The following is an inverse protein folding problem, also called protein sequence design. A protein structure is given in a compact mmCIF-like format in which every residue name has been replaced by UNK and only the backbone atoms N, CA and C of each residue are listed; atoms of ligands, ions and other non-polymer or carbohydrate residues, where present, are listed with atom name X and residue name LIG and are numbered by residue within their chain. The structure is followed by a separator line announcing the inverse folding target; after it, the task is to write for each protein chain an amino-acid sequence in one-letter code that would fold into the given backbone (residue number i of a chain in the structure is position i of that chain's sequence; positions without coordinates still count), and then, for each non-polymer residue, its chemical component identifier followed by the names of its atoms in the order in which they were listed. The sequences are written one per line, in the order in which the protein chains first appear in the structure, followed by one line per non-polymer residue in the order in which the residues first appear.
data_IF_615122339379
#
_entry.id   IF_615122339379
#
_cell.length_a   1.000
_cell.length_b   1.000
_cell.length_c   1.000
_cell.angle_alpha   90.00
_cell.angle_beta   90.00
_cell.angle_gamma   90.00
#
_symmetry.space_group_name_H-M   'P 1'
#
loop_
_entity.id
_entity.type
_entity.pdbx_description
1 polymer ?
#
# COMPACT_ATOMS: atom_id res chain seq x y z
N UNK A 1 -11.03 13.95 30.06
CA UNK A 1 -9.66 13.21 29.29
C UNK A 1 -8.52 14.40 29.07
N UNK A 2 -7.86 14.86 30.27
CA UNK A 2 -6.83 15.86 30.04
C UNK A 2 -6.33 15.66 28.72
N UNK A 3 -5.37 16.55 28.22
CA UNK A 3 -5.18 16.80 26.85
C UNK A 3 -3.43 16.31 27.41
N UNK A 4 -3.26 14.94 26.73
CA UNK A 4 -1.43 14.44 26.76
C UNK A 4 -0.59 15.43 26.32
N UNK A 5 -1.17 16.57 25.62
CA UNK A 5 -0.36 17.26 24.63
C UNK A 5 0.16 18.29 25.63
N UNK A 6 -0.38 18.62 26.88
CA UNK A 6 -0.16 19.95 27.37
C UNK A 6 0.67 19.40 28.57
N UNK A 7 0.88 18.53 28.80
CA UNK A 7 2.25 17.92 29.72
C UNK A 7 3.36 17.39 29.06
N UNK A 8 3.02 17.45 27.65
CA UNK A 8 4.67 17.34 27.13
C UNK A 8 5.38 18.28 26.98
N UNK A 9 4.71 19.35 26.81
CA UNK A 9 5.41 21.09 27.08
C UNK A 9 6.10 20.87 29.04
N UNK A 10 5.21 20.66 29.94
CA UNK A 10 5.38 20.82 31.30
C UNK A 10 6.35 19.89 31.75
N UNK A 11 6.11 19.03 31.59
CA UNK A 11 6.42 17.68 32.17
C UNK A 11 6.80 16.84 31.26
N UNK A 12 8.75 16.62 30.85
CA UNK A 12 8.76 15.77 29.59
C UNK A 12 8.34 14.23 29.26
N UNK A 13 9.19 14.09 30.24
CA UNK A 13 8.99 12.73 31.30
C UNK A 13 7.62 12.11 30.88
N UNK A 14 6.82 12.89 31.28
CA UNK A 14 5.44 12.03 32.01
C UNK A 14 4.71 12.46 30.97
N UNK A 15 4.89 13.40 30.29
CA UNK A 15 4.32 13.82 28.75
C UNK A 15 4.61 12.27 27.91
N UNK A 16 5.80 12.08 27.41
CA UNK A 16 6.13 10.97 27.12
C UNK A 16 5.45 10.02 27.48
N UNK A 17 5.05 9.20 28.45
CA UNK A 17 4.76 8.19 29.17
C UNK A 17 3.02 7.88 28.69
N UNK A 18 2.56 9.21 28.97
CA UNK A 18 1.02 9.71 28.45
C UNK A 18 0.58 9.63 26.98
N UNK A 19 1.74 10.29 26.33
CA UNK A 19 1.75 9.97 24.86
C UNK A 19 1.59 8.61 24.21
N UNK A 20 3.05 7.74 25.09
CA UNK A 20 3.18 6.79 24.82
C UNK A 20 2.08 5.41 24.87
N UNK A 21 1.61 5.98 25.90
CA UNK A 21 -0.18 5.28 26.64
C UNK A 21 -1.11 5.44 25.46
N UNK A 22 -1.46 6.54 24.97
CA UNK A 22 -2.24 6.33 23.98
C UNK A 22 -2.00 6.28 22.45
N UNK A 23 -0.85 6.25 22.55
CA UNK A 23 -0.15 5.13 20.95
C UNK A 23 -0.53 3.85 21.39
N UNK A 24 0.15 3.36 22.28
CA UNK A 24 -0.45 1.71 22.77
C UNK A 24 -1.71 1.41 23.08
N UNK A 25 -2.73 2.68 23.33
CA UNK A 25 -3.58 2.27 23.37
C UNK A 25 -4.52 2.18 21.42
N UNK A 26 -4.20 3.07 21.18
CA UNK A 26 -4.55 3.38 19.33
C UNK A 26 -3.89 2.20 18.76
N UNK A 27 -3.01 1.88 19.06
CA UNK A 27 -2.20 0.68 18.08
C UNK A 27 -3.11 -0.90 18.35
N UNK A 28 -3.41 -0.65 20.12
CA UNK A 28 -4.23 -1.66 20.31
C UNK A 28 -6.04 -2.01 19.29
N UNK A 29 -6.52 -0.94 19.70
CA UNK A 29 -8.02 -0.41 18.57
C UNK A 29 -7.28 -0.61 17.07
N UNK A 30 -6.46 -0.37 16.36
CA UNK A 30 -6.27 -0.75 15.20
C UNK A 30 -5.75 -2.25 14.81
N UNK A 31 -5.12 -3.03 16.13
CA UNK A 31 -5.25 -4.12 16.20
C UNK A 31 -5.94 -4.98 15.81
N UNK A 32 -7.05 -4.65 17.12
CA UNK A 32 -8.66 -5.49 17.02
C UNK A 32 -9.14 -4.67 15.91
N UNK A 33 -9.38 -3.82 15.11
CA UNK A 33 -9.98 -3.34 13.95
C UNK A 33 -9.35 -4.25 12.81
N UNK A 34 -8.33 -4.65 12.39
CA UNK A 34 -7.97 -5.25 11.85
C UNK A 34 -8.00 -6.91 11.80
N UNK A 35 -7.97 -7.46 13.47
CA UNK A 35 -8.46 -8.90 13.57
C UNK A 35 -10.03 -8.39 13.04
N UNK A 36 -10.93 -8.16 13.99
CA UNK A 36 -12.19 -8.29 13.01
C UNK A 36 -12.58 -8.32 11.44
N UNK A 37 -11.83 -7.59 10.78
CA UNK A 37 -11.35 -7.24 9.37
C UNK A 37 -11.14 -8.45 9.07
N UNK A 38 -10.39 -9.41 9.24
CA UNK A 38 -9.96 -10.53 8.74
C UNK A 38 -10.52 -11.73 9.22
N UNK A 39 -11.31 -11.84 10.32
CA UNK A 39 -12.53 -12.78 10.94
C UNK A 39 -13.79 -12.48 9.69
N UNK A 40 -14.10 -11.49 9.89
CA UNK A 40 -15.49 -11.01 9.22
C UNK A 40 -15.07 -10.99 7.54
N UNK A 41 -13.91 -10.74 6.64
CA UNK A 41 -13.66 -10.76 5.70
C UNK A 41 -13.02 -11.53 4.26
N UNK A 42 -13.46 -13.25 5.18
CA UNK A 42 -12.29 -13.89 4.05
C UNK A 42 -12.90 -14.48 2.75
N UNK A 43 -11.75 -14.02 1.82
CA UNK A 43 -11.76 -13.46 0.51
C UNK A 43 -13.34 -12.99 -0.45
N UNK A 44 -13.27 -11.96 0.68
CA UNK A 44 -14.42 -11.24 -0.22
C UNK A 44 -13.73 -10.08 -1.35
N UNK A 45 -14.21 -9.30 -2.25
CA UNK A 45 -14.15 -8.80 -3.01
C UNK A 45 -13.37 -7.31 -2.21
N UNK A 46 -13.72 -7.41 -0.88
CA UNK A 46 -13.66 -6.18 -0.23
C UNK A 46 -12.28 -5.95 0.37
N UNK A 47 -12.03 -7.27 1.04
CA UNK A 47 -10.67 -7.55 1.48
C UNK A 47 -9.68 -7.46 0.71
N UNK A 48 -9.64 -7.95 -0.67
CA UNK A 48 -8.45 -7.70 -1.82
C UNK A 48 -8.77 -6.30 -1.83
N UNK A 49 -9.78 -5.16 -2.12
CA UNK A 49 -9.13 -3.85 -2.40
C UNK A 49 -8.78 -3.11 -1.00
N UNK A 50 -8.97 -3.39 0.09
CA UNK A 50 -8.23 -3.20 1.13
C UNK A 50 -7.10 -3.64 1.18
N UNK A 51 -6.48 -4.48 0.98
CA UNK A 51 -5.12 -5.00 0.71
C UNK A 51 -4.20 -4.67 -0.33
N UNK A 52 -4.83 -4.22 -1.58
CA UNK A 52 -4.59 -3.73 -2.85
C UNK A 52 -4.08 -2.00 -2.05
N UNK A 53 -5.00 -1.43 -1.23
CA UNK A 53 -4.64 0.00 -1.22
C UNK A 53 -3.24 0.04 -0.15
N UNK A 54 -3.49 -1.06 0.79
CA UNK A 54 -2.47 -0.92 2.11
C UNK A 54 -0.71 -1.02 0.99
N UNK A 55 -0.93 -1.92 0.56
CA UNK A 55 0.43 -2.35 -0.50
C UNK A 55 0.72 -1.32 -1.44
N UNK A 56 -0.28 -0.54 -2.11
CA UNK A 56 0.11 0.83 -2.86
C UNK A 56 0.57 1.67 -1.85
N UNK A 57 -0.22 2.05 -0.65
CA UNK A 57 0.34 2.65 0.05
C UNK A 57 1.99 2.55 0.80
N UNK A 58 2.16 0.97 0.89
CA UNK A 58 3.89 1.19 1.41
C UNK A 58 4.40 0.82 0.64
N UNK A 59 4.33 0.95 -1.19
CA UNK A 59 4.99 0.91 -2.26
C UNK A 59 5.48 2.26 -2.55
N UNK A 60 4.24 3.33 -2.12
CA UNK A 60 4.76 4.89 -2.17
C UNK A 60 5.07 5.17 -1.30
N UNK A 61 5.21 4.53 -0.09
CA UNK A 61 5.70 5.06 1.30
C UNK A 61 7.56 4.60 1.31
N UNK A 62 7.82 3.94 0.79
CA UNK A 62 9.01 3.03 0.31
C UNK A 62 9.73 3.69 -0.43
N UNK A 63 9.17 3.91 -1.38
CA UNK A 63 10.28 5.21 -2.67
C UNK A 63 9.80 6.39 -2.16
N UNK A 64 8.81 7.07 -1.72
CA UNK A 64 9.27 8.68 -0.90
C UNK A 64 10.00 8.47 -0.09
N UNK A 65 10.45 7.98 1.00
CA UNK A 65 11.47 7.38 1.84
C UNK A 65 12.84 6.59 1.39
N UNK A 66 12.89 6.19 0.63
CA UNK A 66 14.71 6.34 -0.66
C UNK A 66 14.78 7.45 -0.81
N UNK A 67 13.96 7.99 -1.87
CA UNK A 67 14.24 9.35 -2.82
C UNK A 67 14.42 10.61 -1.75
N UNK A 68 13.73 10.65 -0.51
CA UNK A 68 14.52 11.95 0.41
C UNK A 68 15.41 11.37 1.27
N UNK A 69 15.46 9.86 1.89
CA UNK A 69 16.88 9.48 2.17
C UNK A 69 18.13 9.55 1.39
N UNK A 70 18.32 9.01 0.38
CA UNK A 70 19.35 7.84 -0.05
C UNK A 70 19.49 9.02 -1.65
N UNK A 71 19.22 9.85 -2.22
CA UNK A 71 19.25 10.41 -3.68
C UNK A 71 20.39 11.40 -3.79
N UNK A 72 20.48 11.84 -2.29
CA UNK A 72 21.77 12.91 -2.02
C UNK A 72 22.50 12.55 -1.11
N UNK A 73 24.23 11.81 -1.82
CA UNK A 73 25.04 11.47 -0.88
C UNK A 73 25.74 11.94 -0.08
N UNK A 74 26.02 11.48 0.55
CA UNK A 74 26.93 12.22 2.01
C UNK A 74 28.14 12.07 1.94
N UNK A 75 29.14 12.60 2.72
CA UNK A 75 30.45 12.17 3.01
C UNK A 75 30.54 11.30 4.46
N UNK A 76 31.16 10.58 3.97
CA UNK A 76 32.07 9.66 5.25
C UNK A 76 32.18 10.22 6.66
N UNK A 77 31.66 9.28 7.56
CA UNK A 77 30.96 8.13 8.21
C UNK A 77 29.72 8.37 7.80
N UNK A 78 28.91 10.05 8.02
CA UNK A 78 27.50 9.87 7.63
C UNK A 78 26.85 9.13 6.71
N UNK A 79 27.30 9.19 5.35
CA UNK A 79 26.45 8.10 4.43
C UNK A 79 26.64 6.69 5.07
N UNK A 80 27.03 5.91 5.41
CA UNK A 80 26.84 4.64 6.44
C UNK A 80 26.06 4.42 7.59
N UNK A 81 26.20 5.69 8.26
CA UNK A 81 25.34 5.68 9.26
C UNK A 81 23.53 5.96 8.47
N UNK A 82 23.84 6.27 7.77
CA UNK A 82 22.58 7.19 6.99
C UNK A 82 21.83 5.68 6.64
N UNK A 83 22.37 4.76 5.51
CA UNK A 83 22.39 3.35 5.48
C UNK A 83 21.39 2.70 6.46
N UNK A 84 22.53 2.74 7.66
CA UNK A 84 22.40 1.67 8.42
C UNK A 84 21.03 2.03 9.34
N UNK A 85 20.28 3.13 9.48
CA UNK A 85 19.52 4.03 9.75
C UNK A 85 18.02 3.76 9.35
N UNK A 86 18.36 3.61 7.50
CA UNK A 86 17.23 3.98 6.45
C UNK A 86 16.80 2.05 6.52
N UNK A 87 18.03 0.99 6.61
CA UNK A 87 17.54 -0.20 6.73
C UNK A 87 16.69 -0.56 8.29
N UNK A 88 17.24 0.17 9.34
CA UNK A 88 16.35 -0.45 10.57
C UNK A 88 15.09 0.53 10.48
N UNK A 89 15.22 1.61 10.11
CA UNK A 89 13.65 2.14 10.08
C UNK A 89 12.95 1.10 9.02
N UNK A 90 13.23 0.77 8.18
CA UNK A 90 12.96 -0.01 7.33
C UNK A 90 12.66 -1.53 7.49
N UNK A 91 12.97 -1.95 8.74
CA UNK A 91 13.27 -2.79 9.51
C UNK A 91 14.16 -4.61 8.62
N UNK A 92 14.62 -3.48 7.75
CA UNK A 92 15.69 -4.83 7.12
C UNK A 92 17.18 -4.92 7.25
N UNK A 93 17.43 -4.44 8.63
CA UNK A 93 18.59 -4.38 8.90
C UNK A 93 19.42 -5.85 9.52
N UNK A 94 18.55 -6.49 10.09
CA UNK A 94 19.28 -7.96 10.11
C UNK A 94 19.10 -8.82 8.97
N UNK A 95 18.44 -8.40 8.08
CA UNK A 95 17.92 -9.64 6.79
C UNK A 95 19.22 -9.00 5.64
N UNK A 96 19.64 -8.02 5.90
CA UNK A 96 21.02 -7.13 5.41
C UNK A 96 22.09 -7.88 5.74
N UNK A 97 22.21 -7.90 7.09
CA UNK A 97 23.46 -8.58 8.20
C UNK A 97 23.63 -9.51 8.17
N UNK A 98 22.61 -10.69 7.88
CA UNK A 98 22.71 -11.85 7.24
C UNK A 98 23.12 -12.11 5.76
N UNK A 99 22.71 -11.58 5.03
CA UNK A 99 22.91 -11.24 3.67
C UNK A 99 24.23 -11.35 2.98
N UNK A 100 24.47 -9.97 3.58
CA UNK A 100 25.63 -9.20 2.75
C UNK A 100 26.30 -8.79 4.07
N UNK A 101 27.50 -9.68 4.23
CA UNK A 101 28.68 -9.43 5.70
C UNK A 101 29.34 -8.73 5.46
N UNK A 102 29.50 -7.86 4.67
CA UNK A 102 30.48 -6.62 4.29
C UNK A 102 29.80 -5.54 4.63
N UNK A 103 30.51 -4.18 4.76
CA UNK A 103 30.23 -2.76 4.69
C UNK A 103 29.01 -2.28 3.98
N UNK A 104 28.46 -1.03 4.78
CA UNK A 104 27.15 -1.04 3.98
C UNK A 104 27.21 -0.33 2.78
N UNK A 105 26.78 -0.97 1.77
CA UNK A 105 26.37 -0.20 0.36
C UNK A 105 25.10 0.12 -0.13
N UNK A 106 25.01 1.43 -0.98
CA UNK A 106 23.52 1.75 -1.44
C UNK A 106 23.07 0.48 -2.20
N UNK A 107 24.23 0.03 -3.34
CA UNK A 107 23.61 -0.92 -4.16
C UNK A 107 23.25 -1.94 -3.53
N UNK A 108 23.80 -2.86 -2.44
CA UNK A 108 23.20 -4.23 -2.03
C UNK A 108 21.76 -3.46 -0.93
N UNK A 109 22.08 -1.93 -0.43
CA UNK A 109 20.72 -2.02 0.72
C UNK A 109 19.58 -1.77 -0.77
N UNK A 110 19.83 -0.79 -1.91
CA UNK A 110 19.14 -0.87 -3.13
C UNK A 110 18.10 -2.45 -3.54
N UNK A 111 19.30 -3.47 -3.76
CA UNK A 111 18.80 -5.08 -3.90
C UNK A 111 17.88 -5.05 -2.78
N UNK A 112 17.66 -5.33 -1.32
CA UNK A 112 17.04 -5.45 -0.81
C UNK A 112 15.61 -4.62 -0.39
N UNK A 113 15.42 -3.53 -0.85
CA UNK A 113 14.60 -2.36 -0.23
C UNK A 113 13.71 -2.73 -1.81
N UNK A 114 14.48 -2.84 -2.81
CA UNK A 114 13.87 -2.48 -4.14
C UNK A 114 12.92 -3.98 -5.04
N UNK A 115 14.09 -4.91 -4.84
CA UNK A 115 14.46 -6.32 -5.91
C UNK A 115 14.04 -7.58 -4.70
N UNK A 116 14.29 -7.50 -3.39
CA UNK A 116 13.95 -9.19 -2.53
C UNK A 116 12.62 -9.39 -2.87
N UNK A 117 12.62 -10.41 -3.54
CA UNK A 117 10.85 -10.73 -3.67
C UNK A 117 10.51 -11.95 -2.09
N UNK A 118 11.51 -11.68 -1.88
CA UNK A 118 11.08 -13.02 -0.47
C UNK A 118 11.11 -11.90 0.92
N UNK A 119 11.01 -10.31 0.83
CA UNK A 119 11.15 -9.04 1.85
C UNK A 119 9.58 -8.69 1.66
N UNK A 120 8.27 -8.51 2.69
CA UNK A 120 7.67 -8.22 2.52
C UNK A 120 7.55 -6.92 2.35
N UNK A 121 8.41 -5.81 2.98
CA UNK A 121 8.52 -4.85 2.77
C UNK A 121 8.90 -4.31 1.43
N UNK A 122 9.67 -4.96 0.38
CA UNK A 122 10.24 -4.97 -1.00
C UNK A 122 9.54 -4.49 -1.75
N UNK A 123 9.88 -3.42 -2.45
CA UNK A 123 8.72 -2.90 -3.83
C UNK A 123 8.59 -4.00 -4.53
N UNK A 124 9.45 -4.87 -5.31
CA UNK A 124 9.06 -5.84 -6.26
C UNK A 124 7.95 -6.85 -5.40
N UNK A 125 8.16 -6.99 -4.32
CA UNK A 125 7.10 -7.79 -3.63
C UNK A 125 6.01 -7.57 -3.32
N UNK A 126 5.49 -5.89 -2.98
CA UNK A 126 4.33 -5.36 -3.31
C UNK A 126 3.45 -5.33 -4.30
N UNK A 127 4.66 -5.24 -5.49
CA UNK A 127 4.30 -5.21 -7.05
C UNK A 127 3.82 -6.97 -7.34
N UNK A 128 4.06 -7.90 -6.89
CA UNK A 128 3.92 -9.37 -7.36
C UNK A 128 2.63 -9.55 -6.44
N UNK A 129 2.52 -9.06 -5.19
CA UNK A 129 1.52 -9.06 -4.70
C UNK A 129 0.00 -8.30 -4.59
N UNK A 130 0.15 -7.35 -5.50
CA UNK A 130 -0.82 -6.31 -6.46
C UNK A 130 -1.49 -7.22 -7.59
N UNK A 131 -0.04 -7.62 -8.25
CA UNK A 131 -0.76 -8.44 -9.68
C UNK A 131 -1.39 -9.65 -9.03
N UNK A 132 -1.50 -10.35 -7.80
CA UNK A 132 -2.13 -11.36 -7.76
C UNK A 132 -3.25 -11.37 -7.07
N UNK A 133 -3.06 -10.38 -6.23
CA UNK A 133 -4.68 -9.60 -6.04
C UNK A 133 -5.60 -9.53 -6.99
N UNK A 134 -5.24 -8.89 -7.80
CA UNK A 134 -5.88 -7.93 -9.10
C UNK A 134 -6.56 -9.14 -10.29
N UNK A 135 -5.63 -10.62 -10.01
CA UNK A 135 -5.74 -11.27 -10.52
C UNK A 135 -7.13 -12.07 -10.40
N UNK A 136 -7.79 -12.20 -8.69
CA UNK A 136 -8.45 -12.39 -8.09
C UNK A 136 -9.64 -11.82 -7.90
N UNK A 137 -9.91 -10.36 -8.60
CA UNK A 137 -11.08 -9.89 -8.18
C UNK A 137 -11.94 -10.14 -9.08
N UNK A 138 -13.37 -9.74 -9.28
CA UNK A 138 -14.31 -9.75 -10.37
C UNK A 138 -14.14 -9.24 -11.69
N UNK A 139 -13.65 -9.87 -12.69
CA UNK A 139 -13.88 -8.87 -14.41
C UNK A 139 -15.27 -8.94 -14.61
N UNK A 140 -15.56 -8.04 -15.03
CA UNK A 140 -16.79 -7.70 -16.04
C UNK A 140 -16.60 -7.88 -17.43
N UNK A 141 -15.29 -7.74 -17.81
CA UNK A 141 -15.10 -8.58 -19.36
C UNK A 141 -13.80 -9.34 -19.28
N UNK A 142 -14.10 -10.72 -19.60
CA UNK A 142 -12.70 -11.28 -20.04
C UNK A 142 -12.21 -10.82 -21.77
N UNK A 143 -11.96 -9.75 -21.68
CA UNK A 143 -11.64 -9.49 -22.98
C UNK A 143 -10.03 -10.23 -22.97
N UNK A 144 -9.27 -10.66 -24.34
CA UNK A 144 -7.91 -11.05 -24.19
C UNK A 144 -6.62 -10.18 -24.01
N UNK A 145 -7.16 -8.45 -23.58
CA UNK A 145 -5.94 -7.87 -23.44
C UNK A 145 -6.22 -7.60 -21.88
N UNK A 146 -4.84 -6.95 -20.97
CA UNK A 146 -4.95 -6.78 -19.82
C UNK A 146 -5.92 -5.33 -19.39
N UNK A 147 -6.58 -5.11 -18.55
CA UNK A 147 -7.10 -3.63 -18.05
C UNK A 147 -6.07 -2.70 -17.61
N UNK A 148 -6.83 -1.27 -17.53
CA UNK A 148 -5.55 -0.14 -17.12
C UNK A 148 -5.00 -0.61 -15.86
N UNK A 149 -5.26 -1.08 -14.99
CA UNK A 149 -4.83 -1.01 -14.03
C UNK A 149 -3.31 -2.43 -13.83
N UNK A 150 -4.17 -3.63 -14.55
CA UNK A 150 -3.21 -4.46 -15.44
C UNK A 150 -2.19 -4.08 -15.70
N UNK A 151 -2.37 -3.50 -17.05
CA UNK A 151 -1.14 -2.92 -18.27
C UNK A 151 0.01 -2.01 -16.68
N UNK A 152 -0.57 -0.84 -15.94
CA UNK A 152 0.44 0.01 -14.98
C UNK A 152 1.04 -1.39 -14.54
N UNK A 153 0.49 -2.04 -13.40
CA UNK A 153 1.09 -2.99 -12.55
C UNK A 153 2.19 -3.68 -13.51
N UNK A 154 2.12 -4.32 -14.35
CA UNK A 154 2.74 -4.77 -15.22
C UNK A 154 4.29 -3.63 -15.73
N UNK A 155 4.19 -2.59 -16.41
CA UNK A 155 4.96 -1.48 -16.65
C UNK A 155 5.82 -1.08 -15.36
N UNK A 156 5.10 -1.02 -14.07
CA UNK A 156 6.15 -1.22 -13.10
C UNK A 156 7.10 -2.20 -12.56
N UNK A 157 6.39 -3.25 -12.59
CA UNK A 157 6.88 -4.62 -12.22
C UNK A 157 7.99 -4.53 -13.35
N UNK A 158 7.82 -4.61 -14.27
CA UNK A 158 9.26 -4.55 -15.57
C UNK A 158 10.01 -3.41 -15.41
N UNK A 159 9.87 -2.56 -15.27
CA UNK A 159 10.44 -1.08 -15.19
C UNK A 159 11.50 -1.75 -13.78
N UNK A 160 10.89 -1.68 -12.50
CA UNK A 160 11.66 -2.54 -11.63
C UNK A 160 12.55 -3.65 -11.76
N UNK A 161 11.57 -4.58 -12.36
CA UNK A 161 12.94 -5.76 -12.87
C UNK A 161 13.89 -5.61 -13.69
N UNK A 162 14.31 -4.65 -14.69
CA UNK A 162 14.92 -4.28 -15.63
C UNK A 162 16.04 -3.35 -14.93
N UNK A 163 15.85 -2.92 -13.60
CA UNK A 163 17.30 -1.85 -13.40
C UNK A 163 18.24 -2.37 -12.76
N UNK A 164 19.48 -1.65 -12.80
CA UNK A 164 20.67 -2.09 -12.35
C UNK A 164 21.08 -1.21 -10.75
N UNK A 165 20.90 -2.03 -10.04
CA UNK A 165 20.98 -1.21 -8.74
C UNK A 165 22.84 -0.70 -8.86
N UNK A 166 23.74 -1.05 -9.56
CA UNK A 166 25.06 -0.68 -9.41
C UNK A 166 25.11 0.90 -10.46
N UNK A 167 24.47 0.49 -11.50
CA UNK A 167 23.63 1.77 -12.36
C UNK A 167 23.01 3.05 -11.01
N UNK A 168 21.90 2.56 -10.53
CA UNK A 168 21.24 3.57 -9.74
C UNK A 168 22.33 3.72 -8.48
N UNK A 169 23.09 3.35 -8.37
CA UNK A 169 24.41 3.75 -7.04
C UNK A 169 25.18 4.82 -7.55
N UNK A 170 25.27 4.87 -8.67
CA UNK A 170 25.83 5.91 -9.49
C UNK A 170 26.19 7.42 -8.89
N UNK A 171 27.16 8.32 -8.48
CA UNK A 171 26.45 9.61 -8.63
C UNK A 171 27.05 10.38 -9.67
N UNK A 172 26.13 11.45 -10.06
CA UNK A 172 25.69 11.89 -11.44
C UNK A 172 27.03 13.49 -11.42
N UNK A 173 27.71 13.14 -12.22
CA UNK A 173 28.64 14.18 -12.29
C UNK A 173 28.23 15.63 -11.65
N UNK A 174 27.66 16.25 -12.96
CA UNK A 174 26.60 17.73 -12.79
C UNK A 174 26.17 18.08 -11.54
N UNK A 175 25.00 16.97 -11.06
CA UNK A 175 23.99 17.08 -10.08
C UNK A 175 24.65 16.97 -9.34
N UNK A 176 25.81 15.93 -8.86
CA UNK A 176 26.41 15.60 -7.54
C UNK A 176 25.24 14.54 -6.67
N UNK A 177 23.87 14.13 -7.47
CA UNK A 177 23.35 13.47 -7.04
C UNK A 177 23.37 11.92 -7.53
N UNK A 178 22.32 11.04 -6.82
CA UNK A 178 21.84 9.77 -7.75
C UNK A 178 20.88 10.24 -8.58
N UNK A 179 21.11 10.63 -9.79
CA UNK A 179 20.07 11.05 -10.70
C UNK A 179 18.89 9.57 -11.21
N UNK A 180 19.49 8.71 -11.43
CA UNK A 180 18.91 7.58 -11.98
C UNK A 180 17.90 7.03 -11.34
N UNK A 181 18.55 7.02 -9.71
CA UNK A 181 17.92 6.68 -8.81
C UNK A 181 16.06 7.80 -8.61
N UNK A 182 16.89 8.79 -8.61
CA UNK A 182 15.50 9.87 -8.40
C UNK A 182 14.23 9.70 -9.81
N UNK A 183 15.23 9.25 -10.62
CA UNK A 183 13.79 9.06 -12.33
C UNK A 183 13.09 7.82 -11.94
N UNK A 184 13.92 7.04 -11.69
CA UNK A 184 13.27 5.79 -11.02
C UNK A 184 12.66 5.74 -10.18
N UNK A 185 12.56 5.97 -9.14
CA UNK A 185 11.48 6.65 -8.15
C UNK A 185 10.59 7.33 -7.99
N UNK A 186 10.91 8.13 -8.86
CA UNK A 186 9.99 9.20 -9.62
C UNK A 186 8.51 8.56 -10.72
N UNK A 187 9.05 7.82 -11.49
CA UNK A 187 8.29 7.14 -12.72
C UNK A 187 7.72 5.87 -11.28
N UNK A 188 8.01 5.17 -10.73
CA UNK A 188 7.42 3.99 -10.00
C UNK A 188 6.16 4.61 -8.91
N UNK A 189 6.61 5.96 -9.04
CA UNK A 189 5.96 7.00 -7.89
C UNK A 189 4.66 7.16 -8.44
N UNK A 190 4.79 7.48 -9.61
CA UNK A 190 3.76 8.40 -10.91
C UNK A 190 3.03 6.74 -11.33
N UNK A 191 3.38 6.06 -11.21
CA UNK A 191 2.98 4.29 -11.95
C UNK A 191 2.10 4.26 -10.84
N UNK A 192 2.32 3.83 -9.60
CA UNK A 192 2.02 3.66 -8.37
C UNK A 192 0.60 4.76 -8.14
N UNK A 193 0.85 5.75 -8.20
CA UNK A 193 -0.48 7.03 -7.77
C UNK A 193 -1.38 6.76 -9.22
N UNK A 194 -0.97 6.40 -10.00
CA UNK A 194 -2.00 6.05 -11.21
C UNK A 194 -2.96 4.75 -11.26
N UNK A 195 -2.12 3.39 -10.81
CA UNK A 195 -2.74 2.77 -10.56
C UNK A 195 -3.77 2.94 -9.31
N UNK A 196 -3.45 3.42 -8.16
CA UNK A 196 -4.94 4.06 -7.23
C UNK A 196 -5.89 4.62 -7.87
N UNK A 197 -5.81 5.61 -8.46
CA UNK A 197 -6.11 6.47 -9.23
C UNK A 197 -7.26 5.56 -10.06
N UNK A 198 -6.98 4.99 -10.72
CA UNK A 198 -7.45 3.63 -11.88
C UNK A 198 -8.36 2.69 -11.10
N UNK A 199 -7.83 2.34 -9.82
CA UNK A 199 -8.57 1.42 -9.10
C UNK A 199 -9.84 2.23 -7.88
N UNK A 200 -9.57 3.01 -7.82
CA UNK A 200 -10.19 4.20 -7.25
C UNK A 200 -11.81 4.36 -8.28
N UNK A 201 -11.29 4.88 -9.31
CA UNK A 201 -12.65 4.62 -10.23
C UNK A 201 -13.40 3.77 -10.57
N UNK A 202 -12.77 2.56 -10.73
CA UNK A 202 -13.39 1.10 -10.78
C UNK A 202 -13.77 0.39 -9.74
N UNK A 203 -13.47 0.53 -9.08
CA UNK A 203 -14.29 -0.06 -7.91
C UNK A 203 -14.86 0.33 -6.67
N UNK A 204 -14.65 1.47 -6.87
CA UNK A 204 -15.00 2.68 -4.95
C UNK A 204 -16.44 3.50 -5.94
N UNK A 205 -16.48 3.77 -7.15
CA UNK A 205 -17.44 4.79 -7.81
C UNK A 205 -18.78 3.57 -7.66
N UNK A 206 -18.34 2.73 -8.27
CA UNK A 206 -19.81 1.91 -8.14
C UNK A 206 -20.56 1.31 -6.73
N UNK A 207 -20.35 1.33 -5.86
CA UNK A 207 -20.63 1.53 -4.33
C UNK A 207 -21.18 2.70 -3.89
N UNK A 208 -21.53 3.35 -4.74
CA UNK A 208 -22.56 4.74 -4.50
C UNK A 208 -24.08 4.74 -5.54
N UNK A 209 -23.85 3.58 -5.89
CA UNK A 209 -26.16 2.83 -5.92
C UNK A 209 -26.16 2.36 -5.08
N UNK A 210 -27.00 3.07 -4.35
CA UNK A 210 -27.82 2.91 -3.22
C UNK A 210 -29.09 1.41 -3.65
N UNK A 211 -28.79 0.78 -3.32
CA UNK A 211 -30.02 -0.20 -3.70
C UNK A 211 -31.15 0.44 -2.38
N UNK A 212 -32.25 0.88 -3.04
CA UNK A 212 -33.78 0.79 -2.40
C UNK A 212 -33.88 -0.30 -1.51
N UNK A 213 -33.96 -0.58 -0.32
CA UNK A 213 -34.07 -1.92 0.06
C UNK A 213 -35.74 -1.58 0.37
N UNK A 214 -36.51 -1.72 -0.31
CA UNK A 214 -38.28 -1.70 -0.31
C UNK A 214 -38.50 -0.01 -0.52
N UNK A 215 -39.16 -0.17 -2.13
CA UNK A 215 -40.19 0.36 -1.82
C UNK A 215 -41.47 -0.03 -1.20
N UNK A 216 -41.63 0.63 0.19
CA UNK A 216 -42.78 0.55 0.97
C UNK A 216 -44.24 0.86 0.66
N UNK A 217 -44.60 0.30 -0.99
CA UNK A 217 -45.81 1.21 -1.55
C UNK A 217 -46.55 -0.37 -1.60
N UNK A 218 -45.95 -1.72 -1.83
CA UNK A 218 -46.85 -3.16 -2.35
C UNK A 218 -48.15 -3.59 -0.91
N UNK A 219 -47.74 -2.96 -0.08
CA UNK A 219 -48.56 -3.41 1.23
C UNK A 219 -50.03 -2.44 1.25
N UNK A 220 -50.60 -2.07 0.60
CA UNK A 220 -51.60 -1.15 1.19
C UNK A 220 -52.59 -1.29 -0.67
N UNK A 221 -52.93 -2.46 -0.68
CA UNK A 221 -54.22 -2.73 -1.72
C UNK A 221 -55.20 -3.21 -0.56
N UNK A 222 -56.08 -2.89 -1.02
CA UNK A 222 -57.85 -3.52 -0.20
C UNK A 222 -57.87 -4.78 -1.36
N UNK A 223 -58.19 -5.90 -0.11
CA UNK A 223 -58.67 -7.13 -0.33
C UNK A 223 -59.87 -7.61 -1.17
N UNK A 224 -60.43 -6.56 -2.16
CA UNK A 224 -62.05 -6.88 -2.66
C UNK A 224 -61.63 -6.57 -4.15
N UNK A 225 -61.90 -7.86 -4.87
CA UNK A 225 -61.44 -8.61 -5.99
C UNK A 225 -60.51 -10.02 -6.48
N UNK A 226 -61.56 -11.22 -5.80
CA UNK A 226 -61.38 -11.94 -6.30
C UNK A 226 -62.48 -12.45 -7.40
N UNK A 227 -62.44 -12.45 -8.73
CA UNK A 227 -63.81 -13.26 -9.74
C UNK A 227 -63.41 -14.63 -9.53
N UNK A 228 -64.47 -14.77 -9.20
CA UNK A 228 -65.20 -16.51 -9.62
C UNK A 228 -64.23 -17.25 -10.61
N UNK A 229 -64.07 -19.07 -9.81
CA UNK A 229 -64.23 -19.93 -11.04
C UNK A 229 -65.23 -20.10 -11.74
N UNK A 230 -65.03 -19.95 -13.12
CA UNK A 230 -65.99 -19.99 -14.19
C UNK A 230 -66.41 -21.67 -14.23
N UNK A 231 -67.94 -22.12 -14.13
CA UNK A 231 -68.41 -23.36 -14.24
C UNK A 231 -69.11 -22.97 -15.20
N UNK A 232 -68.80 -24.45 -16.53
CA UNK A 232 -69.30 -24.73 -17.57
C UNK A 232 -70.04 -26.52 -17.60
N UNK A 233 -70.64 -27.17 -18.50
CA UNK A 233 -71.70 -26.28 -18.82
C UNK A 233 -72.76 -26.37 -18.21
#
# INVERSE_FOLDING_TARGET
MEDPWVHLAEEPERGLADVRGELNSLITQLMALAGLHMESMSHSARWLLLDLGRRLERGLRIIAFIRGALVAPQPQPTWELLLETVLRTTENIITYRRRYRANLQLQSVLDLLLLDEKNPRALLYQLNELQAHLQQLPRENRDYRLSQEEQLILQAYTRLRLIDTQALAQVDEESGLYLKLDELLAELSYLLSQISSVLTNRYFTYAQLPHQIGSAQALLLPQDQQPLLDVGP
#
